data_IF_163722861707
#
_entry.id   IF_163722861707
#
_cell.length_a   1.000
_cell.length_b   1.000
_cell.length_c   1.000
_cell.angle_alpha   90.00
_cell.angle_beta   90.00
_cell.angle_gamma   90.00
#
_symmetry.space_group_name_H-M   'P 1'
#
loop_
_entity.id
_entity.type
_entity.pdbx_description
1 polymer ?
#
# COMPACT_ATOMS: atom_id res chain seq x y z
N UNK A 1 -2.09 -11.61 -1.94
CA UNK A 1 -3.02 -10.39 -0.98
C UNK A 1 -3.97 -9.85 -1.12
N UNK A 2 -4.46 -9.28 -2.53
CA UNK A 2 -5.97 -8.98 -2.56
C UNK A 2 -6.72 -9.82 -1.87
N UNK A 3 -7.12 -11.02 -2.35
CA UNK A 3 -7.79 -12.15 -1.87
C UNK A 3 -7.97 -12.10 -0.07
N UNK A 4 -6.92 -12.07 0.45
CA UNK A 4 -7.03 -12.35 1.68
C UNK A 4 -7.60 -10.88 2.20
N UNK A 5 -7.50 -9.87 2.04
CA UNK A 5 -8.05 -8.42 2.55
C UNK A 5 -9.62 -8.86 2.01
N UNK A 6 -10.13 -8.91 0.60
CA UNK A 6 -11.16 -8.87 0.25
C UNK A 6 -12.22 -9.72 1.33
N UNK A 7 -11.30 -11.14 1.38
CA UNK A 7 -12.20 -12.20 2.65
C UNK A 7 -12.44 -11.58 3.81
N UNK A 8 -11.15 -11.04 4.63
CA UNK A 8 -10.89 -10.73 6.04
C UNK A 8 -11.82 -9.30 6.01
N UNK A 9 -12.38 -8.43 4.92
CA UNK A 9 -13.11 -6.98 4.55
C UNK A 9 -14.23 -7.05 4.72
N UNK A 10 -14.69 -8.22 4.00
CA UNK A 10 -16.50 -8.61 3.16
C UNK A 10 -16.79 -8.34 4.98
N UNK A 11 -18.30 -7.42 4.38
CA UNK A 11 -19.04 -7.18 5.11
C UNK A 11 -18.81 -5.81 6.13
N UNK A 12 -17.19 -4.95 5.90
CA UNK A 12 -16.85 -4.01 7.17
C UNK A 12 -16.72 -2.75 5.59
N UNK A 13 -16.80 -1.60 6.97
CA UNK A 13 -16.56 -0.39 5.55
C UNK A 13 -15.11 -0.02 5.00
N UNK A 14 -14.42 -0.70 5.75
CA UNK A 14 -12.54 -1.00 4.83
C UNK A 14 -12.97 -1.84 3.00
N UNK A 15 -12.65 -1.34 1.90
CA UNK A 15 -12.48 -2.37 1.21
C UNK A 15 -11.29 -2.11 0.14
N UNK A 16 -10.75 -3.32 -0.29
CA UNK A 16 -9.97 -3.49 -0.83
C UNK A 16 -9.94 -3.26 -2.25
N UNK A 17 -8.68 -2.27 -2.90
CA UNK A 17 -8.49 -2.77 -4.43
C UNK A 17 -7.09 -3.31 -4.84
N UNK A 18 -7.15 -3.54 -6.25
CA UNK A 18 -6.02 -3.95 -6.81
C UNK A 18 -5.96 -3.55 -8.36
N UNK A 19 -4.45 -2.98 -8.68
CA UNK A 19 -4.15 -2.34 -9.46
C UNK A 19 -4.80 -2.86 -10.59
N UNK A 20 -5.14 -2.32 -11.75
CA UNK A 20 -4.85 -0.58 -11.84
C UNK A 20 -6.24 0.42 -11.46
N UNK A 21 -5.70 1.24 -10.56
CA UNK A 21 -6.81 2.08 -10.10
C UNK A 21 -6.18 3.05 -9.78
N UNK A 22 -6.59 4.27 -10.34
CA UNK A 22 -6.08 5.70 -10.02
C UNK A 22 -6.07 6.42 -8.85
N UNK A 23 -5.12 6.79 -8.26
CA UNK A 23 -5.07 7.20 -6.82
C UNK A 23 -4.93 9.04 -6.79
N UNK A 24 -5.61 9.54 -6.78
CA UNK A 24 -5.49 11.46 -6.93
C UNK A 24 -5.02 11.55 -5.82
N UNK A 25 -3.66 12.59 -5.52
CA UNK A 25 -3.20 12.72 -4.59
C UNK A 25 -3.48 14.27 -4.73
N UNK A 26 -4.58 15.15 -4.12
CA UNK A 26 -4.54 16.68 -4.06
C UNK A 26 -3.46 16.99 -3.08
N UNK A 27 -2.64 18.41 -3.33
CA UNK A 27 -2.32 19.03 -2.64
C UNK A 27 -3.14 19.88 -1.88
N UNK A 28 -3.40 19.93 -0.86
CA UNK A 28 -4.65 21.06 0.22
C UNK A 28 -6.06 20.57 -0.98
N UNK A 29 -7.04 21.41 -0.93
CA UNK A 29 -8.04 21.16 -1.46
C UNK A 29 -8.18 21.70 -3.04
N UNK A 30 -7.19 20.88 -3.87
CA UNK A 30 -7.13 21.30 -5.38
C UNK A 30 -8.56 20.75 -5.37
N UNK A 31 -8.59 21.21 -6.59
CA UNK A 31 -9.82 21.10 -7.93
C UNK A 31 -9.37 19.61 -8.51
N UNK A 32 -9.89 18.94 -9.10
CA UNK A 32 -9.41 17.72 -10.18
C UNK A 32 -8.55 18.10 -10.86
N UNK A 33 -9.17 19.00 -11.55
CA UNK A 33 -8.58 19.65 -13.24
C UNK A 33 -6.71 19.75 -12.72
N UNK A 34 -6.63 20.34 -11.32
CA UNK A 34 -5.28 20.64 -11.15
C UNK A 34 -4.22 19.47 -10.27
N UNK A 35 -4.81 18.32 -9.94
CA UNK A 35 -3.88 17.32 -9.31
C UNK A 35 -3.06 16.72 -10.26
N UNK A 36 -1.94 17.16 -10.01
CA UNK A 36 -0.52 16.59 -10.46
C UNK A 36 -0.28 15.14 -10.08
N UNK A 37 -0.76 14.94 -8.92
CA UNK A 37 -0.15 13.29 -8.81
C UNK A 37 -1.29 12.28 -9.10
N UNK A 38 -0.93 11.45 -9.15
CA UNK A 38 -1.68 10.12 -9.70
C UNK A 38 -0.75 9.17 -9.52
N UNK A 39 -1.29 7.91 -8.78
CA UNK A 39 -0.55 7.02 -8.73
C UNK A 39 -1.05 5.53 -8.63
N UNK A 40 -0.70 4.46 -9.03
CA UNK A 40 -1.38 2.99 -9.11
C UNK A 40 -0.78 2.00 -8.05
N UNK A 41 -1.16 2.11 -6.80
CA UNK A 41 -0.34 0.94 -5.97
C UNK A 41 -1.05 -0.33 -6.53
N UNK A 42 -0.26 -1.05 -5.94
CA UNK A 42 -0.50 -2.59 -6.55
C UNK A 42 -1.71 -3.34 -5.78
N UNK A 43 -1.88 -2.72 -4.63
CA UNK A 43 -2.79 -3.11 -3.28
C UNK A 43 -3.14 -1.82 -3.19
N UNK A 44 -4.24 -1.52 -2.21
CA UNK A 44 -4.49 -0.58 -1.51
C UNK A 44 -5.75 -0.71 -0.82
N UNK A 45 -5.98 -0.59 0.26
CA UNK A 45 -6.89 -0.24 1.24
C UNK A 45 -7.74 0.96 1.53
N UNK A 46 -8.77 1.24 1.23
CA UNK A 46 -9.78 2.55 1.84
C UNK A 46 -11.15 2.59 2.77
N UNK A 47 -10.95 2.91 3.68
CA UNK A 47 -11.92 3.12 4.37
C UNK A 47 -13.28 4.47 4.19
N UNK A 48 -13.18 5.54 4.15
CA UNK A 48 -14.09 6.74 3.79
C UNK A 48 -14.40 6.17 1.89
N UNK A 49 -15.44 5.47 2.11
CA UNK A 49 -16.19 5.90 0.80
C UNK A 49 -16.64 7.41 -0.18
N UNK A 50 -16.39 8.11 0.81
CA UNK A 50 -16.40 9.55 0.66
C UNK A 50 -15.07 9.93 -0.54
N UNK A 51 -13.91 8.97 -0.64
CA UNK A 51 -13.06 9.20 -1.31
C UNK A 51 -13.18 8.34 -2.81
N UNK A 52 -14.04 7.77 -2.75
CA UNK A 52 -14.07 6.66 -4.37
C UNK A 52 -15.55 7.30 -5.06
N UNK A 53 -14.72 7.34 -6.26
CA UNK A 53 -15.43 7.95 -7.24
C UNK A 53 -15.72 7.54 -8.78
N UNK A 54 -15.93 7.89 -9.66
CA UNK A 54 -16.21 7.31 -11.43
C UNK A 54 -14.34 7.27 -11.52
N UNK A 55 -13.49 8.35 -11.06
CA UNK A 55 -12.37 8.08 -11.60
C UNK A 55 -11.46 7.26 -10.77
N UNK A 56 -11.74 6.58 -9.51
CA UNK A 56 -11.17 6.34 -8.89
C UNK A 56 -11.14 6.37 -7.18
N UNK A 57 -9.83 6.49 -6.54
CA UNK A 57 -9.51 7.11 -5.35
C UNK A 57 -9.15 8.69 -5.22
N UNK A 58 -9.92 9.45 -4.82
CA UNK A 58 -9.29 10.92 -4.23
C UNK A 58 -8.95 11.03 -2.97
N UNK A 59 -8.03 11.18 -2.41
CA UNK A 59 -7.27 11.64 -0.92
C UNK A 59 -6.52 9.66 -0.94
N UNK A 60 -5.83 10.24 0.26
CA UNK A 60 -4.77 9.13 0.27
C UNK A 60 -5.58 7.77 0.84
N UNK A 61 -5.11 6.94 0.12
CA UNK A 61 -5.36 5.49 0.79
C UNK A 61 -5.16 5.30 2.55
N UNK A 62 -6.08 4.50 3.44
CA UNK A 62 -5.28 4.10 4.91
C UNK A 62 -4.35 3.12 4.75
N UNK A 63 -4.41 2.08 3.81
CA UNK A 63 -3.12 1.35 3.63
C UNK A 63 -3.18 1.26 2.49
N UNK A 64 -1.37 1.18 1.90
CA UNK A 64 -1.43 0.43 0.43
C UNK A 64 -0.15 -0.18 0.36
N UNK A 65 0.31 -1.31 -0.54
CA UNK A 65 0.90 -1.84 -1.18
C UNK A 65 2.12 -1.99 -2.02
N UNK A 66 3.23 -2.11 -2.47
CA UNK A 66 4.12 -1.89 -3.52
C UNK A 66 4.49 -3.16 -3.81
N UNK A 67 5.14 -3.92 -4.96
CA UNK A 67 6.21 -4.95 -4.70
C UNK A 67 6.81 -4.46 -5.60
N UNK A 68 8.10 -4.80 -5.33
CA UNK A 68 9.35 -3.99 -5.72
C UNK A 68 9.61 -5.29 -7.19
N UNK A 69 9.84 -4.45 -8.19
CA UNK A 69 10.48 -4.94 -9.52
C UNK A 69 12.20 -4.66 -9.54
N UNK A 70 12.52 -5.74 -9.67
CA UNK A 70 13.73 -5.33 -10.49
C UNK A 70 14.39 -3.72 -11.12
N UNK A 71 13.39 -3.87 -11.88
CA UNK A 71 13.40 -2.40 -12.75
C UNK A 71 12.88 -1.36 -12.19
N UNK A 72 12.56 -1.19 -11.07
CA UNK A 72 12.59 -0.59 -9.84
C UNK A 72 13.71 0.34 -9.51
N UNK A 73 13.74 1.71 -9.81
CA UNK A 73 15.03 2.58 -9.65
C UNK A 73 15.12 3.42 -7.79
N UNK A 74 16.07 3.34 -7.63
CA UNK A 74 16.02 4.07 -5.91
C UNK A 74 15.69 5.38 -5.87
N UNK A 75 16.01 6.24 -7.00
CA UNK A 75 15.28 7.45 -6.83
C UNK A 75 13.71 7.35 -6.62
N UNK A 76 13.34 6.33 -7.97
CA UNK A 76 11.59 5.80 -8.12
C UNK A 76 10.81 5.29 -6.22
N UNK A 77 11.28 4.77 -5.85
CA UNK A 77 10.96 4.06 -4.28
C UNK A 77 11.61 5.30 -3.51
N UNK A 78 12.15 6.35 -3.38
CA UNK A 78 12.39 7.07 -2.74
C UNK A 78 10.91 8.55 -3.19
N UNK A 79 10.65 8.52 -4.66
CA UNK A 79 10.05 9.64 -4.50
C UNK A 79 8.58 9.36 -4.16
N UNK A 80 8.01 7.88 -4.35
CA UNK A 80 7.33 7.12 -3.97
C UNK A 80 7.25 7.23 -2.60
N UNK A 81 7.98 7.02 -1.44
CA UNK A 81 7.94 7.19 -0.37
C UNK A 81 7.30 8.44 0.12
N UNK A 82 8.27 9.27 -0.36
CA UNK A 82 8.04 10.88 -0.18
C UNK A 82 6.40 11.52 -0.70
N UNK A 83 5.71 10.71 -1.91
CA UNK A 83 4.64 10.81 -2.19
C UNK A 83 3.72 10.40 -0.83
N UNK A 84 3.40 9.27 -0.65
CA UNK A 84 2.56 8.42 0.09
C UNK A 84 2.72 9.76 1.21
N UNK A 85 3.96 9.39 1.78
CA UNK A 85 3.99 10.34 3.05
C UNK A 85 3.53 11.88 3.36
N UNK A 86 4.01 12.49 2.57
CA UNK A 86 3.60 13.84 2.16
C UNK A 86 1.80 13.79 2.16
N UNK A 87 0.92 12.61 1.45
CA UNK A 87 -0.79 12.11 0.94
C UNK A 87 -1.21 12.16 2.42
N UNK A 88 -0.19 11.79 3.31
CA UNK A 88 -1.06 11.08 4.62
C UNK A 88 -1.29 9.37 4.50
N UNK A 89 -0.86 8.70 3.73
CA UNK A 89 -0.87 7.63 3.98
C UNK A 89 -0.65 7.20 5.02
N UNK A 90 -1.84 6.51 5.98
CA UNK A 90 -1.13 5.94 7.26
C UNK A 90 0.01 4.74 7.39
N UNK A 91 -0.30 3.84 6.50
CA UNK A 91 1.07 2.77 6.90
C UNK A 91 0.54 2.23 5.01
N UNK A 92 2.11 1.79 4.58
CA UNK A 92 2.74 2.04 3.38
C UNK A 92 3.78 1.12 3.69
N UNK A 93 3.21 -0.41 3.13
CA UNK A 93 4.49 -1.86 2.77
C UNK A 93 4.96 -1.74 1.50
N UNK A 94 6.03 -2.01 1.38
CA UNK A 94 7.13 -2.17 0.63
C UNK A 94 7.49 -3.49 0.76
N UNK A 95 6.99 -4.30 -0.60
CA UNK A 95 7.29 -5.94 -0.49
C UNK A 95 8.55 -6.07 -1.69
N UNK A 96 9.48 -7.04 -0.67
CA UNK A 96 10.75 -7.47 -1.57
C UNK A 96 10.84 -8.72 -2.19
N UNK A 97 10.20 -9.23 -3.38
CA UNK A 97 10.02 -10.82 -3.44
C UNK A 97 11.75 -10.96 -3.65
N UNK A 98 12.13 -10.65 -4.09
CA UNK A 98 14.02 -11.49 -3.87
C UNK A 98 14.44 -11.63 -3.15
N UNK A 99 14.30 -10.65 -2.15
CA UNK A 99 14.79 -10.67 -0.51
C UNK A 99 14.13 -11.65 0.56
N UNK A 100 13.09 -11.67 0.29
CA UNK A 100 11.82 -11.82 1.00
C UNK A 100 11.62 -11.49 2.19
N UNK A 101 11.53 -10.25 2.24
CA UNK A 101 11.57 -9.06 2.75
C UNK A 101 10.30 -8.18 2.85
N UNK A 102 9.79 -7.59 3.58
CA UNK A 102 8.57 -6.50 3.83
C UNK A 102 8.95 -5.33 4.95
N UNK A 103 8.92 -4.39 4.26
CA UNK A 103 9.48 -3.02 5.24
C UNK A 103 8.01 -2.07 5.30
N UNK A 104 8.07 -2.25 6.41
CA UNK A 104 6.30 -1.25 6.68
C UNK A 104 6.60 0.13 7.20
N UNK A 105 6.45 1.18 6.56
CA UNK A 105 6.30 2.24 6.92
C UNK A 105 4.93 2.71 7.76
N UNK A 106 5.07 3.18 8.63
CA UNK A 106 4.12 3.94 9.87
C UNK A 106 4.26 5.45 9.92
N UNK A 107 2.78 5.83 9.68
CA UNK A 107 2.67 7.37 9.84
C UNK A 107 2.48 8.18 10.96
N UNK A 108 3.43 8.83 11.23
CA UNK A 108 3.72 9.23 13.10
C UNK A 108 3.50 10.51 12.75
N UNK A 109 2.96 11.26 13.58
CA UNK A 109 2.77 12.66 13.33
C UNK A 109 2.86 13.73 12.15
N UNK A 110 2.48 13.18 10.84
CA UNK A 110 2.29 13.50 9.63
C UNK A 110 3.87 13.10 8.86
N UNK A 111 4.53 12.12 9.59
CA UNK A 111 5.72 11.50 8.96
C UNK A 111 6.06 10.01 9.43
N UNK A 112 6.46 9.50 8.19
CA UNK A 112 7.05 7.89 8.70
C UNK A 112 8.26 8.27 9.52
N UNK A 113 7.91 6.84 10.85
CA UNK A 113 8.92 7.01 11.55
C UNK A 113 10.30 6.04 11.00
N UNK A 114 10.51 5.16 11.43
CA UNK A 114 11.61 4.30 11.46
C UNK A 114 10.98 2.73 11.00
N UNK A 115 11.63 2.75 9.82
CA UNK A 115 10.68 1.48 8.43
C UNK A 115 10.77 0.46 9.99
N UNK A 116 9.89 -0.94 10.26
CA UNK A 116 10.13 -2.01 10.58
C UNK A 116 10.42 -2.82 9.61
N UNK A 117 10.92 -3.69 8.98
CA UNK A 117 11.57 -4.88 8.49
C UNK A 117 11.37 -6.43 8.75
N UNK A 118 10.56 -7.04 8.48
CA UNK A 118 10.26 -8.50 8.37
C UNK A 118 10.19 -9.23 7.45
N UNK A 119 10.42 -10.98 7.92
CA UNK A 119 10.76 -11.76 6.78
C UNK A 119 9.01 -11.51 6.30
N UNK A 120 9.00 -12.38 5.04
CA UNK A 120 7.91 -12.40 4.06
C UNK A 120 7.67 -14.03 4.64
N UNK A 121 7.06 -14.36 5.93
CA UNK A 121 6.80 -15.56 7.21
C UNK A 121 5.50 -15.68 7.80
N UNK A 122 4.94 -16.78 8.14
CA UNK A 122 3.93 -16.58 9.29
C UNK A 122 2.85 -15.38 8.45
N UNK A 123 2.28 -15.00 9.51
CA UNK A 123 1.42 -13.72 8.83
C UNK A 123 2.14 -12.54 9.41
N UNK A 124 1.66 -11.05 8.78
CA UNK A 124 1.99 -10.17 9.79
C UNK A 124 0.69 -9.26 9.71
N UNK A 125 0.34 -8.52 10.82
CA UNK A 125 -0.80 -7.92 11.08
C UNK A 125 -0.55 -6.85 10.22
N UNK A 126 -1.66 -6.10 10.32
CA UNK A 126 -1.39 -4.89 9.73
C UNK A 126 -2.21 -3.37 10.06
N UNK A 127 -1.47 -2.63 10.97
CA UNK A 127 -1.53 -1.67 12.32
C UNK A 127 -2.99 -0.86 11.97
N UNK A 128 -3.04 -0.51 10.95
CA UNK A 128 -4.61 0.32 10.73
C UNK A 128 -5.40 -0.06 10.28
N UNK A 129 -5.75 -1.79 10.15
CA UNK A 129 -6.81 -2.83 9.86
C UNK A 129 -7.32 -3.75 10.95
N UNK A 130 -6.88 -3.58 12.14
CA UNK A 130 -7.44 -4.20 13.42
C UNK A 130 -7.95 -5.36 13.18
N UNK A 131 -7.51 -7.08 13.34
CA UNK A 131 -7.70 -7.69 13.21
C UNK A 131 -7.70 -8.65 11.70
N UNK A 132 -6.66 -7.97 10.93
CA UNK A 132 -6.48 -8.08 9.72
C UNK A 132 -4.85 -8.58 9.22
N UNK A 133 -4.78 -9.69 8.95
CA UNK A 133 -2.71 -10.04 8.45
C UNK A 133 -3.19 -10.56 7.26
N UNK A 134 -1.85 -10.17 6.77
CA UNK A 134 -1.29 -11.36 5.54
C UNK A 134 -0.57 -12.21 5.80
N UNK A 135 -0.87 -13.61 5.40
CA UNK A 135 -0.15 -15.06 5.67
C UNK A 135 0.38 -15.29 3.95
N UNK A 136 2.24 -15.35 4.37
CA UNK A 136 3.21 -15.07 2.96
C UNK A 136 2.91 -16.61 3.15
N UNK A 137 3.20 -17.29 3.48
CA UNK A 137 3.57 -18.75 3.80
C UNK A 137 2.59 -19.63 1.66
N UNK A 138 1.77 -19.48 1.87
CA UNK A 138 0.77 -19.73 0.63
C UNK A 138 1.43 -18.83 -0.53
N UNK A 139 1.57 -17.80 -0.32
CA UNK A 139 2.02 -16.70 -1.24
C UNK A 139 3.37 -16.94 -1.69
N UNK A 140 4.38 -17.10 -0.57
CA UNK A 140 5.80 -17.52 -0.99
C UNK A 140 6.22 -19.04 -1.78
N UNK A 141 5.32 -19.76 -1.61
CA UNK A 141 5.60 -21.14 -2.38
C UNK A 141 5.31 -20.76 -3.78
N UNK A 142 4.46 -19.88 -4.14
CA UNK A 142 4.09 -19.57 -5.80
C UNK A 142 5.00 -18.47 -6.19
N UNK A 143 6.45 -18.31 -5.44
CA UNK A 143 7.30 -17.28 -5.95
C UNK A 143 8.48 -18.29 -6.52
N UNK A 144 9.25 -17.50 -7.61
CA UNK A 144 10.74 -18.64 -8.08
C UNK A 144 11.42 -18.51 -6.87
N UNK A 145 12.36 -19.12 -6.57
CA UNK A 145 13.75 -19.32 -5.87
C UNK A 145 14.12 -18.10 -5.55
N UNK A 146 14.39 -17.94 -4.55
CA UNK A 146 14.88 -16.36 -4.52
C UNK A 146 16.40 -16.61 -5.28
N UNK A 147 17.31 -15.64 -5.72
CA UNK A 147 17.79 -15.66 -6.60
C UNK A 147 19.49 -14.91 -5.79
N UNK A 148 20.27 -15.66 -5.20
CA UNK A 148 21.35 -15.33 -4.10
C UNK A 148 22.24 -14.98 -5.45
#
# INVERSE_FOLDING_TARGET
>A
VYRQLANQLDGKPCRPYIAPVDVRLPRKDEADVAIDTVVQPDVLVVCDPAKIDRRGVRGAPDWLLEVLSPSTAAHDQIAKRRTYERAGVREYWLVHPGGRTLTVYVLETGQYGRPDIYELKDATPIGVLPGVAIAWDALIERLPKPEY
#
